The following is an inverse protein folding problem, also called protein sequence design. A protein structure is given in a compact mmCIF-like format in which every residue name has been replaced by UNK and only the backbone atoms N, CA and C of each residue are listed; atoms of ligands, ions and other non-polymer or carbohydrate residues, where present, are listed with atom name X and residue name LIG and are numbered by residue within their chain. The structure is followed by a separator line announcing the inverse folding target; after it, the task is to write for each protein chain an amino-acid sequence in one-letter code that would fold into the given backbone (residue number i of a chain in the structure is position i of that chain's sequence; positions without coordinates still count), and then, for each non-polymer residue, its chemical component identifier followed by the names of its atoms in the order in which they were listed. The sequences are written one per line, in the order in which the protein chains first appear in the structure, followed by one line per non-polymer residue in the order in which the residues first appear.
data_IF_599296352050
#
_entry.id   IF_599296352050
#
_cell.length_a   1.000
_cell.length_b   1.000
_cell.length_c   1.000
_cell.angle_alpha   90.00
_cell.angle_beta   90.00
_cell.angle_gamma   90.00
#
_symmetry.space_group_name_H-M   'P 1'
#
loop_
_entity.id
_entity.type
_entity.pdbx_description
1 polymer ?
#
# COMPACT_ATOMS: atom_id res chain seq x y z
N UNK A 1 16.49 -14.29 -3.27
CA UNK A 1 15.04 -14.49 -3.35
C UNK A 1 14.48 -12.69 -2.74
N UNK A 2 14.54 -12.31 -3.44
CA UNK A 2 13.72 -11.17 -3.01
C UNK A 2 12.21 -10.54 -3.09
N UNK A 3 11.41 -9.75 -2.83
CA UNK A 3 10.26 -9.72 -2.63
C UNK A 3 9.64 -7.90 -2.91
N UNK A 4 8.55 -7.93 -3.63
CA UNK A 4 8.46 -6.81 -4.02
C UNK A 4 6.73 -6.15 -4.30
N UNK A 5 6.17 -5.23 -4.43
CA UNK A 5 5.12 -4.25 -4.58
C UNK A 5 5.34 -3.80 -6.02
N UNK A 6 4.34 -4.12 -6.85
CA UNK A 6 4.30 -3.67 -7.90
C UNK A 6 2.95 -2.27 -7.90
N UNK A 7 3.22 -1.06 -7.96
CA UNK A 7 1.88 0.04 -7.60
C UNK A 7 1.48 0.18 -9.00
N UNK A 8 0.45 -0.47 -9.20
CA UNK A 8 -0.62 0.32 -10.31
C UNK A 8 -1.79 1.17 -9.82
N UNK A 9 -2.55 1.80 -11.01
CA UNK A 9 -3.83 2.12 -10.46
C UNK A 9 -3.86 3.20 -11.53
N UNK A 10 -5.23 4.29 -11.54
CA UNK A 10 -5.53 5.10 -12.51
C UNK A 10 -5.22 5.96 -12.31
N UNK A 11 -5.08 7.57 -12.96
CA UNK A 11 -3.74 8.75 -12.68
C UNK A 11 -5.03 9.39 -11.65
N UNK A 12 -3.97 9.85 -10.60
CA UNK A 12 -4.99 10.08 -9.15
C UNK A 12 -5.92 9.02 -8.14
N UNK A 13 -5.53 7.98 -8.29
CA UNK A 13 -5.81 6.60 -7.27
C UNK A 13 -4.54 6.81 -5.70
N UNK A 14 -3.45 7.69 -6.26
CA UNK A 14 -2.50 7.80 -4.77
C UNK A 14 -1.42 6.88 -4.80
N UNK A 15 -0.62 6.16 -5.82
CA UNK A 15 0.03 5.34 -6.05
C UNK A 15 1.31 6.33 -5.43
N UNK A 16 1.65 7.34 -5.87
CA UNK A 16 2.69 7.75 -4.99
C UNK A 16 2.55 8.33 -4.06
N UNK A 17 1.69 8.68 -3.41
CA UNK A 17 0.81 9.18 -2.19
C UNK A 17 1.28 7.83 -1.44
N UNK A 18 1.32 7.09 -1.70
CA UNK A 18 0.97 5.34 -0.97
C UNK A 18 2.37 4.55 -1.00
N UNK A 19 3.57 5.38 -2.37
CA UNK A 19 4.89 4.52 -2.05
C UNK A 19 5.46 5.58 -0.87
N UNK A 20 5.17 6.68 -0.89
CA UNK A 20 5.68 7.85 0.15
C UNK A 20 5.28 7.15 1.49
N UNK A 21 3.81 6.83 1.83
CA UNK A 21 3.44 6.44 3.09
C UNK A 21 4.23 5.49 3.56
N UNK A 22 4.30 4.69 2.58
CA UNK A 22 4.57 3.04 2.78
C UNK A 22 6.09 3.10 3.55
N UNK A 23 6.99 4.21 2.32
CA UNK A 23 8.37 4.40 3.17
C UNK A 23 8.41 4.81 4.47
N UNK A 24 7.66 5.99 4.60
CA UNK A 24 7.43 6.54 6.02
C UNK A 24 7.14 5.75 7.19
N UNK A 25 5.88 4.44 6.87
CA UNK A 25 5.80 3.54 7.79
C UNK A 25 6.65 2.29 7.74
N UNK A 26 7.34 1.67 7.07
CA UNK A 26 8.28 0.72 6.81
C UNK A 26 9.63 1.48 7.29
N UNK A 27 9.97 2.63 7.55
CA UNK A 27 11.34 3.17 8.26
C UNK A 27 10.69 3.30 9.58
N UNK A 28 9.70 3.81 10.10
CA UNK A 28 9.02 3.40 11.39
C UNK A 28 8.85 1.94 12.32
N UNK A 29 8.77 1.30 11.41
CA UNK A 29 9.02 0.03 11.74
C UNK A 29 10.14 -0.63 11.91
N UNK A 30 10.98 -0.29 11.44
CA UNK A 30 12.58 -0.75 11.26
C UNK A 30 12.60 -1.81 9.91
N UNK A 31 11.52 -1.67 9.04
CA UNK A 31 11.89 -2.52 8.06
C UNK A 31 12.20 -1.64 6.71
N UNK A 32 13.27 -2.98 6.21
CA UNK A 32 13.97 -2.03 5.30
C UNK A 32 13.21 -1.81 3.64
N UNK A 33 13.13 -1.39 2.77
CA UNK A 33 12.64 -1.58 1.48
C UNK A 33 13.36 -0.29 0.83
N UNK A 34 13.16 -0.47 -0.59
CA UNK A 34 13.77 0.31 -1.75
C UNK A 34 12.35 0.69 -2.73
N UNK A 35 12.70 1.75 -2.69
CA UNK A 35 11.53 2.30 -3.65
C UNK A 35 12.01 3.15 -5.36
N UNK A 36 11.48 2.30 -6.07
CA UNK A 36 11.68 2.70 -7.78
C UNK A 36 10.75 3.53 -8.27
N UNK A 37 10.95 4.38 -8.74
CA UNK A 37 10.41 5.32 -9.83
C UNK A 37 10.59 4.55 -11.13
N UNK A 38 9.29 4.45 -11.73
CA UNK A 38 9.06 3.89 -12.99
C UNK A 38 8.43 5.01 -13.76
N UNK A 39 7.34 5.89 -13.15
CA UNK A 39 6.87 7.06 -14.06
C UNK A 39 7.84 8.38 -14.66
N UNK A 40 7.93 8.30 -15.54
CA UNK A 40 8.48 9.37 -16.49
C UNK A 40 8.07 10.89 -16.51
N UNK A 41 7.12 10.41 -16.41
CA UNK A 41 5.92 11.76 -16.18
C UNK A 41 5.76 12.35 -14.61
N UNK A 42 6.20 12.20 -13.74
CA UNK A 42 6.31 12.62 -12.45
C UNK A 42 7.75 13.83 -12.88
N UNK A 43 6.99 15.08 -12.16
CA UNK A 43 7.63 16.15 -11.95
C UNK A 43 8.64 16.05 -10.83
N UNK A 44 8.14 15.88 -9.73
CA UNK A 44 8.75 15.82 -8.38
C UNK A 44 8.27 14.45 -7.83
N UNK A 45 9.04 13.92 -6.95
CA UNK A 45 8.79 12.96 -6.15
C UNK A 45 8.52 13.24 -5.04
N UNK A 46 8.01 12.76 -3.61
CA UNK A 46 7.61 13.20 -2.10
C UNK A 46 8.81 12.46 -1.65
N UNK A 47 9.18 11.05 -2.18
CA UNK A 47 9.72 10.31 -1.33
C UNK A 47 11.45 10.35 -1.93
N UNK A 48 12.39 9.33 -1.47
CA UNK A 48 13.49 8.96 -2.21
C UNK A 48 13.92 8.02 -2.96
N UNK A 49 13.37 7.98 -4.08
CA UNK A 49 14.13 6.97 -5.08
C UNK A 49 15.23 6.56 -4.94
N UNK A 50 15.41 5.05 -5.20
CA UNK A 50 16.80 4.51 -4.70
C UNK A 50 17.16 4.10 -6.55
N UNK A 51 16.05 3.84 -6.87
CA UNK A 51 16.04 4.18 -8.65
C UNK A 51 15.26 4.77 -9.16
N UNK A 52 15.59 5.69 -10.45
CA UNK A 52 15.01 6.35 -10.79
C UNK A 52 15.01 6.12 -12.59
N UNK A 53 13.72 5.67 -13.44
CA UNK A 53 13.78 5.89 -14.65
C UNK A 53 14.01 7.22 -15.30
N UNK A 54 13.73 7.88 -15.28
CA UNK A 54 14.10 9.43 -15.42
C UNK A 54 15.93 9.58 -15.65
N UNK A 55 16.75 8.90 -15.02
CA UNK A 55 18.20 8.57 -15.28
C UNK A 55 18.61 7.78 -16.66
N UNK A 56 17.50 7.08 -17.04
CA UNK A 56 17.82 6.09 -17.95
C UNK A 56 16.84 6.87 -19.50
N UNK A 57 15.87 7.44 -19.14
CA UNK A 57 15.01 8.07 -20.02
C UNK A 57 14.19 9.11 -19.99
N UNK A 58 14.57 10.56 -20.51
CA UNK A 58 13.77 11.93 -20.47
C UNK A 58 12.32 11.56 -21.48
N UNK A 59 11.27 11.93 -20.53
CA UNK A 59 9.88 11.96 -21.38
C UNK A 59 10.15 13.07 -22.99
N UNK A 60 10.54 14.16 -22.25
CA UNK A 60 10.11 15.05 -23.02
C UNK A 60 10.77 15.10 -24.34
N UNK A 61 12.24 14.59 -24.46
CA UNK A 61 13.15 14.49 -25.17
C UNK A 61 12.58 13.16 -26.19
N UNK A 62 11.74 12.01 -25.68
CA UNK A 62 10.72 11.29 -26.35
C UNK A 62 9.75 11.73 -27.34
N UNK A 63 9.01 12.96 -26.18
CA UNK A 63 8.29 13.70 -26.98
C UNK A 63 8.49 14.21 -28.04
N UNK A 64 9.36 14.86 -27.90
CA UNK A 64 10.56 15.83 -29.09
C UNK A 64 10.80 14.99 -30.52
N UNK A 65 11.54 13.84 -30.24
CA UNK A 65 12.34 13.12 -30.54
C UNK A 65 11.60 12.20 -31.54
N UNK A 66 10.87 11.68 -31.21
CA UNK A 66 9.41 10.62 -31.59
C UNK A 66 8.57 11.19 -32.04
N UNK A 67 8.02 12.44 -31.65
CA UNK A 67 6.88 12.85 -32.32
C UNK A 67 5.69 12.84 -31.70
N UNK A 68 5.69 11.88 -30.17
CA UNK A 68 4.46 11.32 -30.19
C UNK A 68 3.72 12.41 -28.65
N UNK A 69 2.34 12.29 -28.83
CA UNK A 69 1.94 12.64 -27.75
C UNK A 69 2.43 11.99 -26.42
N UNK A 70 2.12 12.81 -25.19
CA UNK A 70 2.49 12.46 -23.65
C UNK A 70 2.15 10.95 -23.36
N UNK A 71 0.97 10.16 -23.56
CA UNK A 71 0.51 8.61 -23.25
C UNK A 71 1.34 7.77 -24.34
N UNK A 72 1.49 8.19 -25.67
CA UNK A 72 2.46 7.55 -26.22
C UNK A 72 3.96 7.40 -26.38
N UNK A 73 4.06 9.03 -25.49
CA UNK A 73 5.63 8.72 -24.84
C UNK A 73 5.86 8.04 -23.59
N UNK A 74 4.80 7.90 -23.09
CA UNK A 74 5.46 7.06 -21.75
C UNK A 74 5.28 5.78 -22.02
N UNK A 75 4.28 4.82 -22.97
CA UNK A 75 4.82 3.94 -23.74
C UNK A 75 5.99 3.64 -23.69
N UNK A 76 6.87 4.45 -24.74
CA UNK A 76 7.94 4.00 -25.45
C UNK A 76 9.08 4.06 -24.42
N UNK A 77 8.71 5.36 -23.42
CA UNK A 77 9.73 5.23 -21.74
C UNK A 77 9.63 3.66 -21.43
N UNK A 78 8.44 2.96 -21.27
CA UNK A 78 8.14 1.60 -20.35
C UNK A 78 9.13 0.44 -21.75
N UNK A 79 8.74 0.63 -22.99
CA UNK A 79 9.70 -0.34 -23.86
C UNK A 79 11.07 0.14 -24.16
N UNK A 80 11.09 1.28 -23.81
CA UNK A 80 12.66 1.30 -23.99
C UNK A 80 13.28 0.98 -22.24
N UNK A 81 12.64 1.01 -21.15
CA UNK A 81 13.29 0.26 -20.10
C UNK A 81 13.57 -1.80 -20.30
N UNK A 82 11.98 -2.16 -20.75
CA UNK A 82 12.30 -3.48 -21.23
C UNK A 82 13.40 -3.82 -21.83
N UNK A 83 13.61 -2.80 -23.33
CA UNK A 83 14.74 -3.24 -24.19
C UNK A 83 16.62 -3.17 -23.10
N UNK A 84 16.04 -2.00 -22.15
CA UNK A 84 17.87 -1.92 -21.35
C UNK A 84 17.29 -2.73 -20.04
N UNK A 85 16.62 -3.66 -19.97
CA UNK A 85 16.58 -4.31 -18.72
C UNK A 85 17.66 -4.72 -18.15
N UNK A 86 19.15 -4.77 -18.29
CA UNK A 86 20.53 -5.04 -18.07
C UNK A 86 20.60 -3.80 -17.17
N UNK A 87 20.72 -2.04 -17.53
CA UNK A 87 20.44 -1.30 -16.73
C UNK A 87 19.53 -1.42 -15.44
N UNK A 88 18.56 -2.10 -15.37
CA UNK A 88 17.49 -1.78 -14.17
C UNK A 88 18.40 -3.12 -13.30
N UNK A 89 18.40 -4.29 -14.15
CA UNK A 89 19.40 -5.18 -12.82
C UNK A 89 20.37 -5.10 -12.61
N UNK A 90 20.98 -3.84 -13.14
CA UNK A 90 22.38 -3.93 -12.72
C UNK A 90 21.94 -3.06 -11.96
N UNK A 91 21.20 -2.05 -11.54
CA UNK A 91 20.96 -1.36 -10.58
C UNK A 91 20.40 -1.79 -9.14
N UNK A 92 19.22 -2.56 -9.76
CA UNK A 92 18.76 -4.04 -8.38
C UNK A 92 19.68 -4.35 -7.81
N UNK A 93 20.81 -5.15 -8.57
CA UNK A 93 21.61 -5.99 -7.60
C UNK A 93 22.95 -5.20 -7.38
N UNK A 94 23.13 -4.19 -7.49
CA UNK A 94 24.51 -2.96 -6.66
C UNK A 94 23.46 -2.53 -5.21
N UNK A 95 22.17 -2.90 -5.44
CA UNK A 95 21.52 -2.22 -4.45
C UNK A 95 20.99 -3.40 -2.41
N UNK A 96 21.30 -4.48 -3.73
CA UNK A 96 20.66 -5.95 -3.13
C UNK A 96 21.60 -6.96 -2.48
N UNK A 97 22.91 -7.04 -3.61
CA UNK A 97 23.76 -7.81 -2.96
C UNK A 97 24.78 -7.38 -2.17
N UNK A 98 25.20 -8.09 -0.91
CA UNK A 98 26.16 -8.06 -0.08
C UNK A 98 27.42 -8.02 -0.91
N UNK A 99 28.52 -7.16 -0.44
CA UNK A 99 29.94 -7.33 -0.70
C UNK A 99 30.41 -9.09 -1.04
N UNK A 100 30.67 -9.83 -1.78
CA UNK A 100 31.19 -10.82 -1.28
C UNK A 100 32.53 -11.31 -0.12
N UNK A 101 33.43 -9.72 -0.76
CA UNK A 101 34.69 -9.09 0.01
C UNK A 101 34.62 -8.30 0.97
N UNK A 102 33.52 -8.91 2.25
CA UNK A 102 33.42 -8.49 3.44
C UNK A 102 34.05 -6.41 3.90
N UNK A 103 34.21 -5.74 2.90
CA UNK A 103 34.24 -4.60 3.01
C UNK A 103 33.47 -3.81 4.17
N UNK A 104 33.68 -2.94 4.78
CA UNK A 104 33.02 -3.11 6.55
C UNK A 104 32.32 -1.63 5.74
N UNK A 105 31.11 -1.74 5.23
CA UNK A 105 30.64 -0.64 5.12
C UNK A 105 28.90 -1.04 5.25
N UNK A 106 28.42 -0.78 5.95
CA UNK A 106 27.48 -1.14 6.21
C UNK A 106 26.06 -1.08 5.31
N UNK A 107 26.09 -1.72 3.92
CA UNK A 107 25.13 -1.91 2.77
C UNK A 107 23.96 -2.95 3.75
N UNK A 108 22.55 -1.94 3.97
CA UNK A 108 21.41 -2.97 4.43
C UNK A 108 21.15 -3.76 3.17
N UNK A 109 21.22 -5.09 3.37
CA UNK A 109 20.54 -6.28 2.82
C UNK A 109 19.20 -5.81 2.45
N UNK A 110 18.87 -5.24 1.28
CA UNK A 110 17.41 -4.68 0.96
C UNK A 110 16.87 -6.20 0.04
N UNK A 111 15.63 -6.89 0.82
CA UNK A 111 14.90 -8.15 0.38
C UNK A 111 13.89 -7.24 0.00
N UNK A 112 13.05 -6.15 -0.16
CA UNK A 112 12.06 -5.53 -0.05
C UNK A 112 12.01 -4.43 -1.43
N UNK A 113 11.07 -4.88 -2.41
CA UNK A 113 11.19 -3.41 -3.44
C UNK A 113 9.77 -3.09 -3.55
N UNK A 114 9.76 -1.67 -4.15
CA UNK A 114 7.97 -0.93 -4.07
C UNK A 114 8.46 -0.81 -6.04
N UNK A 115 7.75 -0.73 -6.64
CA UNK A 115 7.98 0.19 -8.19
C UNK A 115 6.27 0.76 -8.39
N UNK A 116 6.87 2.05 -8.51
CA UNK A 116 5.67 3.24 -8.46
C UNK A 116 5.68 3.32 -10.20
N UNK A 117 4.49 2.96 -10.30
CA UNK A 117 4.27 2.84 -12.24
C UNK A 117 3.25 4.22 -12.54
N UNK A 118 4.16 4.44 -14.22
CA UNK A 118 3.27 5.49 -14.33
C UNK A 118 1.28 5.19 -14.32
N UNK A 119 0.68 6.29 -14.29
CA UNK A 119 -0.80 6.16 -13.92
C UNK A 119 -1.70 5.68 -15.14
N UNK A 120 -0.80 5.59 -16.16
CA UNK A 120 -1.94 5.27 -17.63
C UNK A 120 -2.30 3.84 -17.44
N UNK A 121 -3.45 3.52 -17.20
CA UNK A 121 -4.38 1.97 -16.98
C UNK A 121 -3.77 1.09 -17.95
N UNK A 122 -3.70 1.11 -19.26
CA UNK A 122 -3.30 0.17 -20.83
C UNK A 122 -1.91 -0.31 -20.51
N UNK A 123 -0.98 0.52 -19.61
CA UNK A 123 0.03 -0.07 -19.31
C UNK A 123 0.22 -1.31 -18.34
N UNK A 124 -1.35 -1.12 -17.38
CA UNK A 124 -1.55 -2.96 -16.72
C UNK A 124 -2.42 -3.40 -17.65
N UNK A 125 -3.26 -2.96 -18.13
CA UNK A 125 -4.34 -3.76 -19.06
C UNK A 125 -3.84 -4.43 -20.12
N UNK A 126 -3.11 -3.53 -21.09
CA UNK A 126 -3.05 -4.34 -22.59
C UNK A 126 -1.91 -4.21 -23.11
N UNK A 127 -0.91 -3.54 -22.42
CA UNK A 127 0.34 -3.38 -23.12
C UNK A 127 1.01 -4.70 -22.41
N UNK A 128 2.24 -5.30 -23.23
CA UNK A 128 2.73 -5.98 -22.56
C UNK A 128 4.41 -6.23 -22.17
N UNK A 129 4.62 -4.95 -22.45
CA UNK A 129 6.31 -4.15 -21.85
C UNK A 129 6.18 -4.41 -20.08
N UNK A 130 5.19 -3.80 -19.78
CA UNK A 130 5.00 -4.21 -18.38
C UNK A 130 5.24 -5.77 -17.75
N UNK A 131 4.29 -6.44 -18.44
CA UNK A 131 4.21 -7.95 -18.35
C UNK A 131 5.71 -8.32 -18.35
N UNK A 132 6.47 -8.24 -19.62
CA UNK A 132 7.38 -8.61 -19.85
C UNK A 132 8.62 -8.33 -18.79
N UNK A 133 8.72 -6.79 -18.15
CA UNK A 133 9.32 -6.22 -17.21
C UNK A 133 9.36 -7.07 -16.00
N UNK A 134 7.96 -7.57 -15.57
CA UNK A 134 7.76 -8.06 -14.20
C UNK A 134 8.23 -9.94 -14.17
N UNK A 135 7.78 -10.16 -15.34
CA UNK A 135 8.23 -11.72 -15.71
C UNK A 135 9.89 -11.78 -15.45
N UNK A 136 10.62 -10.84 -15.98
CA UNK A 136 11.83 -10.96 -16.13
C UNK A 136 12.87 -10.73 -14.55
N UNK A 137 12.03 -10.21 -14.07
CA UNK A 137 12.34 -9.91 -12.18
C UNK A 137 12.04 -11.18 -11.84
N UNK A 138 10.67 -11.99 -12.02
CA UNK A 138 10.08 -13.17 -11.52
C UNK A 138 11.39 -14.28 -11.51
N UNK A 139 12.14 -14.19 -12.79
CA UNK A 139 13.53 -14.88 -13.47
C UNK A 139 14.67 -14.37 -12.68
N UNK A 140 14.91 -13.42 -12.00
CA UNK A 140 15.93 -12.77 -11.09
C UNK A 140 15.76 -13.22 -9.29
N UNK A 141 14.62 -14.35 -9.35
CA UNK A 141 14.47 -14.59 -7.93
C UNK A 141 13.21 -13.62 -7.51
N UNK A 142 12.97 -12.62 -7.66
CA UNK A 142 11.75 -11.64 -7.03
C UNK A 142 10.32 -12.12 -7.37
N UNK A 143 9.53 -12.43 -5.96
CA UNK A 143 8.39 -12.13 -5.81
C UNK A 143 7.58 -10.94 -5.78
N UNK A 144 6.66 -10.96 -6.80
CA UNK A 144 6.28 -9.70 -6.80
C UNK A 144 4.76 -10.08 -6.43
N UNK A 145 3.87 -8.82 -5.72
CA UNK A 145 2.90 -8.89 -5.64
C UNK A 145 2.22 -7.36 -5.93
N UNK A 146 1.26 -7.58 -7.13
CA UNK A 146 0.51 -6.31 -7.34
C UNK A 146 -0.82 -5.43 -6.46
N UNK A 147 -0.01 -4.34 -6.45
CA UNK A 147 -1.06 -3.33 -5.03
C UNK A 147 -2.18 -2.72 -6.61
N UNK A 148 -2.91 -2.61 -6.46
CA UNK A 148 -4.09 -2.36 -7.47
C UNK A 148 -5.23 -1.07 -6.31
N UNK A 149 -4.36 0.07 -6.83
CA UNK A 149 -5.52 1.78 -6.07
C UNK A 149 -6.38 2.03 -7.13
N UNK A 150 -7.53 2.06 -6.15
CA UNK A 150 -8.94 2.88 -6.52
C UNK A 150 -9.10 3.83 -6.17
N UNK A 151 -9.34 5.16 -6.41
CA UNK A 151 -9.97 6.21 -5.40
C UNK A 151 -11.51 5.38 -5.36
N UNK A 152 -11.47 5.57 -3.94
CA UNK A 152 -12.66 4.99 -3.42
C UNK A 152 -13.93 6.16 -3.29
N UNK A 153 -13.68 7.19 -3.79
CA UNK A 153 -15.39 8.07 -4.08
C UNK A 153 -15.60 7.54 -5.24
N UNK A 154 -15.19 6.76 -6.55
CA UNK A 154 -15.44 6.04 -7.21
C UNK A 154 -16.43 5.19 -7.08
N UNK A 155 -16.77 4.52 -6.08
CA UNK A 155 -17.69 3.47 -5.58
C UNK A 155 -19.43 3.58 -5.66
N UNK A 156 -19.42 4.94 -5.27
CA UNK A 156 -20.62 5.85 -4.82
C UNK A 156 -21.81 5.37 -6.73
N UNK A 157 -21.24 5.50 -7.54
CA UNK A 157 -21.63 5.29 -8.80
C UNK A 157 -22.04 3.86 -9.14
N UNK A 158 -22.74 3.32 -9.04
CA UNK A 158 -22.99 1.55 -9.44
C UNK A 158 -22.71 1.34 -11.33
N UNK A 159 -22.53 2.04 -12.08
CA UNK A 159 -22.17 2.07 -13.12
C UNK A 159 -20.24 2.03 -13.33
N UNK A 160 -19.48 3.11 -12.75
CA UNK A 160 -18.39 3.19 -12.47
C UNK A 160 -17.50 1.82 -11.34
N UNK A 161 -18.37 1.74 -10.26
CA UNK A 161 -18.04 0.94 -9.57
C UNK A 161 -17.95 -0.87 -10.39
N UNK A 162 -19.03 -0.95 -11.16
CA UNK A 162 -18.93 -2.38 -11.90
C UNK A 162 -17.50 -1.83 -13.40
N UNK A 163 -17.51 -0.63 -13.60
CA UNK A 163 -16.66 -0.59 -14.41
C UNK A 163 -15.00 -1.03 -13.92
N UNK A 164 -14.75 -0.52 -12.64
CA UNK A 164 -13.74 -0.59 -11.91
C UNK A 164 -13.33 -1.92 -12.01
N UNK A 165 -14.52 -2.90 -11.36
CA UNK A 165 -14.59 -4.02 -10.91
C UNK A 165 -13.92 -4.92 -12.17
N UNK A 166 -14.56 -4.80 -13.27
CA UNK A 166 -13.97 -5.66 -14.76
C UNK A 166 -12.85 -4.91 -15.06
N UNK A 167 -11.91 -3.42 -14.72
CA UNK A 167 -11.02 -3.37 -14.81
C UNK A 167 -9.62 -3.81 -14.19
N UNK A 168 -10.23 -4.34 -12.63
CA UNK A 168 -8.97 -4.33 -11.91
C UNK A 168 -9.04 -6.31 -12.25
N UNK A 169 -10.25 -7.01 -12.78
CA UNK A 169 -10.27 -8.75 -13.59
C UNK A 169 -9.29 -8.40 -14.67
N UNK A 170 -9.65 -7.39 -15.88
CA UNK A 170 -9.25 -7.35 -16.77
C UNK A 170 -7.11 -7.24 -16.45
N UNK A 171 -6.54 -6.12 -15.83
CA UNK A 171 -5.33 -6.25 -14.49
C UNK A 171 -4.89 -7.22 -14.56
N UNK A 172 -5.25 -8.23 -13.50
CA UNK A 172 -5.53 -9.36 -12.89
C UNK A 172 -5.42 -10.58 -14.20
N UNK A 173 -5.85 -10.75 -15.31
CA UNK A 173 -6.02 -11.21 -16.36
C UNK A 173 -4.73 -11.37 -16.77
N UNK A 174 -4.03 -9.99 -17.20
CA UNK A 174 -3.06 -9.52 -18.25
C UNK A 174 -1.71 -10.11 -17.72
N UNK A 175 -1.59 -9.41 -16.43
CA UNK A 175 -0.19 -9.16 -15.44
C UNK A 175 0.02 -10.57 -14.92
N UNK A 176 -1.34 -11.80 -14.24
CA UNK A 176 -0.96 -13.10 -13.92
C UNK A 176 -0.07 -13.28 -12.46
N UNK A 177 0.10 -11.70 -11.36
CA UNK A 177 0.41 -11.81 -10.51
C UNK A 177 -0.36 -11.98 -9.32
N UNK A 178 -0.10 -12.28 -7.84
CA UNK A 178 -1.24 -12.37 -6.76
C UNK A 178 -1.51 -10.69 -6.69
N UNK A 179 -2.39 -9.96 -6.66
CA UNK A 179 -3.40 -9.08 -6.67
C UNK A 179 -4.35 -8.40 -5.00
N UNK A 180 -3.79 -7.30 -5.08
CA UNK A 180 -4.29 -6.67 -3.70
C UNK A 180 -5.09 -5.46 -4.73
N UNK A 181 -6.44 -5.93 -4.72
CA UNK A 181 -7.27 -4.47 -5.10
C UNK A 181 -7.30 -3.78 -4.09
N UNK A 182 -7.24 -2.28 -3.91
CA UNK A 182 -7.57 -1.58 -2.66
C UNK A 182 -7.95 -0.42 -3.26
N UNK A 183 -9.18 0.28 -2.23
CA UNK A 183 -9.92 1.39 -2.57
C UNK A 183 -9.23 2.41 -1.03
N UNK A 184 -8.71 3.45 -2.19
CA UNK A 184 -7.82 4.77 -1.59
C UNK A 184 -8.45 5.41 -0.77
N UNK A 185 -8.24 6.35 -0.77
CA UNK A 185 -8.63 7.69 -0.15
C UNK A 185 -9.80 7.30 0.72
N UNK A 186 -10.47 6.18 1.69
CA UNK A 186 -11.15 6.11 2.13
C UNK A 186 -11.80 7.19 3.03
N UNK A 187 -11.26 8.55 3.46
CA UNK A 187 -11.57 9.16 4.34
C UNK A 187 -12.37 10.24 3.43
N UNK A 188 -12.21 10.22 2.45
CA UNK A 188 -13.26 10.97 1.60
C UNK A 188 -14.45 10.36 1.59
N UNK A 189 -14.60 9.62 1.92
CA UNK A 189 -16.10 8.73 1.97
C UNK A 189 -17.07 9.65 2.47
N UNK A 190 -16.51 10.18 3.67
CA UNK A 190 -17.21 11.17 4.53
C UNK A 190 -18.30 12.01 4.34
N UNK A 191 -17.37 12.45 2.86
CA UNK A 191 -17.85 13.48 2.25
C UNK A 191 -19.42 13.20 1.32
N UNK A 192 -19.79 12.40 1.63
CA UNK A 192 -20.75 11.44 0.60
C UNK A 192 -21.92 10.85 1.11
N UNK A 193 -22.14 11.22 2.50
CA UNK A 193 -22.90 10.18 3.16
C UNK A 193 -24.35 10.03 2.63
N UNK A 194 -25.04 10.93 1.92
CA UNK A 194 -26.39 10.82 1.48
C UNK A 194 -26.30 10.06 -0.06
N UNK A 195 -25.21 10.03 -0.30
CA UNK A 195 -25.11 8.80 -2.18
C UNK A 195 -24.61 7.84 -1.55
N UNK A 196 -23.99 7.66 -0.32
CA UNK A 196 -23.46 6.19 0.10
C UNK A 196 -24.67 5.63 0.88
N UNK A 197 -25.80 4.55 -0.48
CA UNK A 197 -26.52 3.80 0.02
C UNK A 197 -26.39 2.20 0.59
N UNK A 198 -25.13 2.08 0.49
CA UNK A 198 -24.81 0.71 1.14
C UNK A 198 -23.47 0.59 1.81
N UNK A 199 -23.50 -0.31 2.67
CA UNK A 199 -22.06 -0.39 3.26
C UNK A 199 -21.01 -0.45 3.02
N UNK A 200 -19.70 -0.46 3.73
CA UNK A 200 -18.39 -0.37 2.48
C UNK A 200 -18.34 -1.92 2.78
N UNK A 201 -18.92 -2.52 2.93
CA UNK A 201 -18.40 -4.40 3.30
C UNK A 201 -19.25 -4.98 1.93
N UNK A 202 -20.47 -4.13 1.62
CA UNK A 202 -20.81 -4.53 -0.03
C UNK A 202 -19.59 -4.54 -1.17
N UNK A 203 -18.97 -3.11 -0.42
CA UNK A 203 -17.94 -2.81 -2.05
C UNK A 203 -16.60 -3.85 -1.98
N UNK A 204 -16.49 -3.62 -0.86
CA UNK A 204 -15.01 -4.78 -0.48
C UNK A 204 -15.15 -6.07 -0.78
N UNK A 205 -16.36 -6.60 -0.45
CA UNK A 205 -16.36 -8.06 -0.92
C UNK A 205 -17.17 -8.57 -1.89
N UNK A 206 -17.43 -7.75 -2.71
CA UNK A 206 -17.86 -7.97 -4.11
C UNK A 206 -18.89 -9.11 -4.69
N UNK A 207 -19.89 -9.50 -3.39
CA UNK A 207 -20.98 -10.19 -3.36
C UNK A 207 -22.24 -9.43 -3.13
N UNK A 208 -23.19 -10.15 -4.06
CA UNK A 208 -24.70 -9.71 -4.03
C UNK A 208 -24.79 -8.55 -4.87
N UNK A 209 -23.66 -8.41 -5.95
CA UNK A 209 -23.92 -7.54 -7.10
C UNK A 209 -25.30 -7.22 -8.09
N UNK A 210 -26.28 -8.19 -7.93
CA UNK A 210 -27.67 -8.11 -8.05
C UNK A 210 -28.16 -6.92 -7.77
N UNK A 211 -27.73 -6.34 -6.52
CA UNK A 211 -28.46 -5.74 -5.95
C UNK A 211 -28.61 -4.14 -6.33
N UNK A 212 -27.70 -4.37 -7.48
CA UNK A 212 -27.06 -2.61 -8.31
C UNK A 212 -27.98 -2.47 -9.93
N UNK A 213 -28.10 -3.31 -9.84
CA UNK A 213 -29.39 -4.06 -11.54
C UNK A 213 -30.30 -2.56 -11.55
N UNK A 214 -30.95 -2.83 -10.53
CA UNK A 214 -31.90 -1.82 -11.11
C UNK A 214 -32.11 -0.62 -11.16
N UNK A 215 -30.33 0.01 -10.51
CA UNK A 215 -29.73 1.11 -10.68
C UNK A 215 -29.14 1.49 -11.89
N UNK A 216 -28.79 0.70 -12.27
CA UNK A 216 -27.60 0.31 -13.76
C UNK A 216 -28.98 0.48 -14.87
N UNK A 217 -30.24 -0.45 -14.60
CA UNK A 217 -30.62 -0.22 -15.22
C UNK A 217 -31.86 0.95 -15.29
N UNK A 218 -31.77 2.04 -14.66
CA UNK A 218 -32.69 2.98 -14.55
C UNK A 218 -31.29 4.60 -15.45
N UNK A 219 -29.98 4.19 -15.27
CA UNK A 219 -28.97 4.81 -15.60
C UNK A 219 -28.52 4.34 -17.12
N UNK A 220 -29.17 3.29 -17.72
CA UNK A 220 -28.94 3.10 -19.24
C UNK A 220 -30.10 2.53 -19.73
N UNK A 221 -30.30 2.49 -21.53
CA UNK A 221 -31.04 2.26 -21.66
C UNK A 221 -31.30 1.05 -21.67
N UNK A 222 -32.94 0.39 -21.68
CA UNK A 222 -33.30 -0.70 -21.68
C UNK A 222 -32.98 -1.71 -22.38
N UNK A 223 -32.47 -1.76 -23.43
CA UNK A 223 -31.67 -2.60 -24.32
C UNK A 223 -30.31 -3.30 -23.46
N UNK A 224 -29.79 -2.22 -22.62
CA UNK A 224 -28.08 -2.78 -21.82
C UNK A 224 -29.00 -3.83 -20.50
N UNK A 225 -30.22 -4.27 -20.69
CA UNK A 225 -30.57 -4.90 -19.01
C UNK A 225 -30.03 -6.34 -19.06
N UNK A 226 -30.16 -6.65 -20.16
CA UNK A 226 -29.46 -8.44 -20.38
C UNK A 226 -27.80 -8.04 -20.44
N UNK A 227 -27.24 -7.23 -20.48
CA UNK A 227 -25.77 -7.08 -20.76
C UNK A 227 -24.90 -6.54 -19.31
N UNK A 228 -25.88 -5.56 -18.32
CA UNK A 228 -25.61 -5.66 -17.13
C UNK A 228 -25.73 -6.36 -16.27
N UNK A 229 -27.10 -7.49 -16.23
CA UNK A 229 -26.60 -8.97 -15.53
C UNK A 229 -25.73 -9.54 -16.23
N UNK A 230 -25.71 -9.94 -17.15
CA UNK A 230 -24.36 -10.65 -18.04
C UNK A 230 -22.79 -9.92 -17.38
N UNK A 231 -23.22 -8.81 -16.87
CA UNK A 231 -21.08 -8.70 -16.18
C UNK A 231 -21.35 -8.90 -14.86
N UNK A 232 -22.58 -8.75 -14.30
CA UNK A 232 -22.96 -9.11 -12.75
C UNK A 232 -22.61 -10.93 -12.55
N UNK A 233 -23.47 -11.29 -13.62
CA UNK A 233 -22.95 -12.74 -13.46
C UNK A 233 -21.91 -12.98 -13.40
N UNK A 234 -21.01 -12.61 -14.85
CA UNK A 234 -19.50 -12.84 -14.53
C UNK A 234 -18.42 -12.64 -13.53
N UNK A 235 -18.89 -11.57 -12.72
CA UNK A 235 -17.75 -11.39 -11.76
C UNK A 235 -18.39 -11.89 -10.05
N UNK A 236 -19.18 -12.37 -9.96
CA UNK A 236 -19.95 -13.09 -8.50
C UNK A 236 -19.85 -14.19 -9.22
N UNK A 237 -19.70 -14.91 -10.40
CA UNK A 237 -19.13 -16.62 -10.86
C UNK A 237 -18.19 -16.58 -10.51
N UNK A 238 -16.85 -15.98 -10.72
CA UNK A 238 -15.58 -16.06 -10.63
C UNK A 238 -14.75 -15.73 -9.06
N UNK A 239 -15.95 -14.80 -8.40
CA UNK A 239 -15.39 -13.92 -7.17
C UNK A 239 -13.84 -13.91 -6.21
N UNK A 240 -13.21 -13.73 -7.79
CA UNK A 240 -11.23 -13.07 -7.80
C UNK A 240 -11.26 -11.70 -7.25
N UNK A 241 -12.37 -11.12 -7.38
CA UNK A 241 -12.33 -9.36 -6.83
C UNK A 241 -12.85 -8.83 -5.65
N UNK A 242 -12.08 -9.16 -4.81
CA UNK A 242 -12.29 -8.00 -3.59
C UNK A 242 -11.38 -6.94 -3.35
N UNK A 243 -11.86 -6.09 -2.51
CA UNK A 243 -11.05 -4.78 -1.66
C UNK A 243 -10.17 -4.84 -0.63
N UNK A 244 -9.23 -4.36 -0.18
CA UNK A 244 -8.74 -3.91 0.97
C UNK A 244 -9.21 -2.20 1.14
N UNK A 245 -9.29 -1.86 2.25
CA UNK A 245 -9.35 -0.52 2.42
C UNK A 245 -7.75 0.64 2.57
N UNK A 246 -7.76 1.82 2.07
CA UNK A 246 -6.54 2.30 2.72
C UNK A 246 -6.90 3.93 2.84
N UNK A 247 -6.62 4.41 3.98
CA UNK A 247 -5.82 5.66 4.17
C UNK A 247 -4.91 5.59 4.38
N UNK A 248 -4.11 6.29 3.92
CA UNK A 248 -2.48 6.19 3.96
C UNK A 248 -1.90 7.06 5.02
N UNK A 249 -2.38 7.99 5.74
CA UNK A 249 -2.05 9.05 7.26
C UNK A 249 -2.35 7.97 7.88
N UNK A 250 -2.81 7.04 8.52
CA UNK A 250 -3.56 5.82 8.97
C UNK A 250 -2.77 4.30 9.52
N UNK A 251 -2.08 4.95 10.65
CA UNK A 251 -1.16 3.82 11.28
C UNK A 251 -1.76 2.38 10.69
N UNK A 252 -3.00 1.82 11.44
CA UNK A 252 -3.89 0.67 11.27
C UNK A 252 -4.24 0.24 9.64
N UNK A 253 -4.67 1.50 8.96
CA UNK A 253 -5.13 1.17 7.72
C UNK A 253 -3.63 0.55 6.46
N UNK A 254 -2.29 0.97 6.76
CA UNK A 254 -1.47 1.05 6.63
C UNK A 254 -0.55 -0.63 6.77
N UNK A 255 -0.71 -0.71 8.26
CA UNK A 255 -0.05 -2.35 8.81
C UNK A 255 -1.24 -3.11 8.55
N UNK A 256 -2.78 -3.00 8.31
CA UNK A 256 -3.86 -3.80 7.85
C UNK A 256 -3.34 -4.62 6.27
N UNK A 257 -3.22 -3.63 5.70
CA UNK A 257 -2.83 -3.56 4.07
C UNK A 257 -1.40 -4.44 3.84
N UNK A 258 -0.45 -3.68 4.40
CA UNK A 258 0.97 -4.39 4.67
C UNK A 258 0.76 -5.75 4.68
N UNK A 259 0.05 -6.23 6.20
CA UNK A 259 -0.09 -7.45 6.60
C UNK A 259 -0.88 -8.63 4.93
N UNK A 260 -1.81 -7.88 4.62
CA UNK A 260 -2.67 -8.51 2.89
C UNK A 260 -1.70 -8.62 2.09
N UNK A 261 -0.55 -7.75 1.85
CA UNK A 261 0.38 -7.59 0.64
C UNK A 261 1.57 -8.78 1.07
N UNK A 262 1.49 -8.84 2.48
CA UNK A 262 2.78 -10.09 2.94
C UNK A 262 2.35 -11.70 2.94
N UNK A 263 1.23 -11.84 3.39
CA UNK A 263 0.37 -12.63 3.08
C UNK A 263 0.17 -13.29 1.63
N UNK A 264 -0.07 -12.30 0.47
CA UNK A 264 -0.39 -12.95 -0.36
C UNK A 264 1.44 -12.99 -1.23
N UNK A 265 2.31 -12.21 -0.57
CA UNK A 265 3.67 -12.70 -1.07
C UNK A 265 4.42 -13.74 -0.12
N UNK A 266 3.57 -14.02 0.55
CA UNK A 266 4.15 -15.16 1.33
C UNK A 266 5.42 -14.79 2.23
N UNK A 267 5.98 -13.26 2.49
CA UNK A 267 6.90 -12.33 3.29
C UNK A 267 6.56 -12.56 4.69
N UNK A 268 7.52 -13.14 5.25
CA UNK A 268 7.61 -13.32 6.40
C UNK A 268 8.77 -12.67 7.54
N UNK A 269 8.80 -11.52 7.47
CA UNK A 269 9.26 -10.66 8.43
C UNK A 269 10.08 -11.25 9.67
N UNK A 270 10.98 -10.98 10.71
CA UNK A 270 10.72 -11.18 11.88
C UNK A 270 9.80 -10.52 12.07
N UNK A 271 9.76 -9.16 12.25
CA UNK A 271 8.27 -8.29 12.51
C UNK A 271 7.37 -8.94 12.49
N UNK A 272 6.72 -9.42 10.84
CA UNK A 272 5.62 -9.62 10.61
C UNK A 272 5.47 -11.40 11.35
N UNK A 273 6.03 -11.64 11.83
CA UNK A 273 6.45 -13.03 12.91
C UNK A 273 5.52 -12.82 14.53
N UNK A 274 5.92 -11.30 14.65
CA UNK A 274 5.36 -10.81 16.20
C UNK A 274 4.30 -9.89 15.68
N UNK A 275 3.77 -9.91 14.67
CA UNK A 275 2.41 -9.49 13.98
C UNK A 275 1.32 -10.52 14.14
N UNK A 276 1.95 -11.65 13.31
CA UNK A 276 1.34 -12.98 13.16
C UNK A 276 0.36 -13.43 14.37
N UNK A 277 1.52 -13.58 15.34
CA UNK A 277 1.65 -14.47 16.90
C UNK A 277 0.74 -13.11 17.76
N UNK A 278 0.71 -11.74 17.57
CA UNK A 278 0.31 -10.83 18.53
C UNK A 278 -1.26 -11.18 17.93
N UNK A 279 -1.74 -11.30 16.72
CA UNK A 279 -3.27 -11.66 16.34
C UNK A 279 -4.05 -13.03 16.39
N UNK A 280 -3.17 -14.02 16.60
CA UNK A 280 -3.65 -15.44 17.45
C UNK A 280 -3.78 -15.35 19.00
N UNK A 281 -3.40 -14.55 19.41
CA UNK A 281 -3.81 -14.75 21.02
C UNK A 281 -4.54 -13.36 21.59
N UNK A 282 -5.55 -13.58 20.78
CA UNK A 282 -6.88 -13.26 21.35
C UNK A 282 -7.59 -14.29 22.20
N UNK A 283 -7.15 -15.61 22.49
CA UNK A 283 -8.01 -16.91 23.11
C UNK A 283 -6.85 -17.76 23.65
N UNK A 284 -6.14 -17.65 24.15
CA UNK A 284 -5.60 -18.55 25.59
C UNK A 284 -4.85 -17.99 26.64
N UNK A 285 -4.68 -18.41 27.72
CA UNK A 285 -4.17 -17.86 29.05
C UNK A 285 -2.70 -17.96 28.61
N UNK A 286 -1.63 -17.21 29.25
CA UNK A 286 -0.01 -16.93 29.27
C UNK A 286 0.37 -18.01 29.84
N UNK A 287 0.98 -19.22 29.26
CA UNK A 287 2.05 -20.14 30.04
C UNK A 287 3.63 -19.99 29.00
N UNK A 288 4.22 -19.55 29.29
CA UNK A 288 5.82 -19.46 28.50
C UNK A 288 5.98 -20.47 27.54
N UNK A 289 6.34 -19.46 26.54
CA UNK A 289 7.43 -19.87 25.50
C UNK A 289 8.89 -18.78 25.87
N UNK A 290 9.59 -19.46 26.20
CA UNK A 290 11.38 -19.15 26.21
C UNK A 290 11.81 -17.80 25.56
N UNK A 291 11.81 -16.47 26.73
CA UNK A 291 13.05 -15.38 26.55
C UNK A 291 14.29 -16.19 26.46
N UNK A 292 15.06 -15.77 25.69
CA UNK A 292 16.25 -16.05 25.56
C UNK A 292 16.84 -15.73 23.97
N UNK A 293 17.23 -14.63 23.39
CA UNK A 293 18.09 -14.08 22.51
C UNK A 293 17.64 -12.59 22.20
N UNK A 294 16.66 -11.99 22.15
CA UNK A 294 15.86 -10.71 21.70
C UNK A 294 16.71 -9.91 22.06
N UNK A 295 17.28 -8.33 21.42
CA UNK A 295 18.07 -7.27 21.55
C UNK A 295 17.45 -6.80 21.90
N UNK A 296 17.59 -5.30 22.48
CA UNK A 296 16.93 -4.30 23.26
C UNK A 296 15.89 -3.40 22.22
N UNK A 297 16.39 -3.52 20.85
CA UNK A 297 15.38 -2.64 19.98
C UNK A 297 14.45 -3.56 19.32
N UNK A 298 14.37 -4.90 19.65
CA UNK A 298 13.11 -6.19 19.07
C UNK A 298 12.60 -5.58 20.45
N UNK A 299 12.47 -5.94 21.47
CA UNK A 299 11.39 -5.67 22.52
C UNK A 299 10.94 -4.17 22.83
N UNK A 300 11.89 -3.45 22.16
CA UNK A 300 10.83 -2.10 21.80
C UNK A 300 10.02 -1.96 20.73
N UNK A 301 10.27 -2.94 19.45
CA UNK A 301 9.73 -3.35 18.61
C UNK A 301 8.15 -3.95 18.89
N UNK A 302 8.41 -5.24 19.79
CA UNK A 302 7.25 -5.65 20.66
C UNK A 302 6.49 -5.11 21.08
N UNK A 303 6.47 -4.36 22.05
CA UNK A 303 6.25 -3.22 22.63
C UNK A 303 5.03 -2.41 21.52
N UNK A 304 5.79 -1.88 21.21
CA UNK A 304 4.62 -1.05 19.93
C UNK A 304 3.55 -2.04 18.89
N UNK A 305 4.04 -3.25 18.94
CA UNK A 305 3.12 -4.12 18.19
C UNK A 305 2.30 -4.41 18.70
N UNK A 306 2.33 -5.10 19.93
CA UNK A 306 0.82 -5.74 21.04
C UNK A 306 0.15 -5.08 21.25
N UNK A 307 0.08 -3.67 21.05
CA UNK A 307 -0.79 -2.51 21.01
C UNK A 307 -1.79 -1.91 19.88
N UNK A 308 -1.34 -2.81 18.55
CA UNK A 308 -2.06 -2.25 17.66
C UNK A 308 -3.42 -2.66 17.76
N UNK A 309 -4.39 -1.59 17.35
CA UNK A 309 -5.61 -2.04 17.05
C UNK A 309 -5.85 -2.63 15.57
N UNK A 310 -6.34 -3.59 15.70
CA UNK A 310 -6.59 -4.57 14.60
C UNK A 310 -8.11 -3.79 14.33
N UNK A 311 -8.60 -2.61 13.41
CA UNK A 311 -9.31 -1.98 13.00
C UNK A 311 -10.43 -2.60 11.74
N UNK A 312 -11.19 -3.00 12.29
CA UNK A 312 -12.52 -3.67 11.36
C UNK A 312 -13.12 -2.98 10.38
N UNK A 313 -14.14 -3.69 9.23
CA UNK A 313 -14.14 -2.85 8.45
C UNK A 313 -15.73 -2.23 8.85
N UNK A 314 -16.00 -2.60 9.75
CA UNK A 314 -17.14 -1.73 11.02
C UNK A 314 -16.63 -1.07 11.71
N UNK A 315 -14.94 -1.26 12.07
CA UNK A 315 -14.78 0.27 13.29
C UNK A 315 -14.43 1.57 11.29
N UNK A 316 -14.25 0.86 10.24
CA UNK A 316 -13.68 2.07 9.08
C UNK A 316 -15.18 2.19 8.88
N UNK A 317 -16.60 1.83 9.02
CA UNK A 317 -17.79 2.11 8.64
C UNK A 317 -18.28 3.16 9.47
N UNK A 318 -18.28 3.13 10.58
CA UNK A 318 -18.52 3.90 11.89
C UNK A 318 -17.70 5.27 11.79
N UNK A 319 -16.26 5.29 11.70
CA UNK A 319 -15.41 6.29 11.26
C UNK A 319 -15.72 7.60 10.44
N UNK A 320 -15.89 6.88 8.79
CA UNK A 320 -15.59 7.11 7.76
C UNK A 320 -17.25 7.93 7.56
N UNK A 321 -18.41 6.94 7.92
CA UNK A 321 -19.60 6.98 6.77
C UNK A 321 -20.12 7.44 8.36
N UNK A 322 -20.76 6.16 8.90
CA UNK A 322 -21.77 6.61 10.10
C UNK A 322 -22.00 7.63 11.01
N UNK A 323 -20.55 8.04 11.49
CA UNK A 323 -20.68 9.03 12.82
C UNK A 323 -19.20 9.48 12.41
N UNK A 324 -18.76 10.13 11.51
CA UNK A 324 -17.35 11.24 11.18
C UNK A 324 -17.17 12.42 12.52
N UNK A 325 -18.55 13.16 12.62
CA UNK A 325 -18.03 13.89 13.72
C UNK A 325 -17.78 13.31 15.31
N UNK A 326 -18.39 12.21 15.43
CA UNK A 326 -18.30 11.92 16.92
C UNK A 326 -16.75 10.94 16.82
N UNK A 327 -16.21 10.46 15.71
CA UNK A 327 -14.88 9.72 15.77
C UNK A 327 -13.85 11.16 15.61
N UNK A 328 -14.21 11.92 15.12
CA UNK A 328 -13.32 13.63 15.23
C UNK A 328 -13.27 13.90 16.74
N UNK A 329 -14.76 13.70 17.20
CA UNK A 329 -14.45 14.29 19.26
C UNK A 329 -13.95 13.49 19.79
N UNK A 330 -14.24 11.94 19.57
CA UNK A 330 -13.53 10.73 20.05
C UNK A 330 -11.76 10.93 20.10
N UNK A 331 -11.05 11.22 19.13
CA UNK A 331 -9.95 11.51 18.59
C UNK A 331 -9.42 12.43 19.21
N UNK A 332 -9.86 13.89 18.95
CA UNK A 332 -9.58 14.83 20.03
C UNK A 332 -9.42 14.58 21.14
N UNK A 333 -10.30 14.14 21.93
CA UNK A 333 -9.84 13.79 23.46
C UNK A 333 -8.46 12.68 23.53
N UNK A 334 -8.46 11.97 22.71
CA UNK A 334 -7.32 10.77 22.53
C UNK A 334 -6.57 11.32 22.52
N UNK A 335 -6.36 12.49 21.55
CA UNK A 335 -4.91 13.46 21.57
C UNK A 335 -4.65 14.12 22.50
N UNK A 336 -6.00 14.86 23.52
CA UNK A 336 -5.81 16.11 24.46
C UNK A 336 -5.15 14.63 25.75
N UNK A 337 -5.71 13.27 25.60
CA UNK A 337 -5.48 12.73 26.59
C UNK A 337 -3.71 12.12 26.68
N UNK A 338 -3.17 11.80 25.52
CA UNK A 338 -2.30 11.45 24.62
C UNK A 338 -0.34 12.47 24.85
N UNK A 339 -1.23 13.88 24.77
CA UNK A 339 -0.41 14.95 24.60
C UNK A 339 -0.20 15.36 26.48
N UNK A 340 -1.40 15.38 27.25
CA UNK A 340 -0.98 15.13 28.58
C UNK A 340 -0.52 14.05 29.28
N UNK A 341 -0.59 12.67 28.49
CA UNK A 341 0.78 12.06 29.37
C UNK A 341 2.10 12.40 28.71
N UNK A 342 2.05 12.77 27.58
CA UNK A 342 3.68 12.94 27.22
C UNK A 342 4.31 14.29 28.05
N UNK A 343 3.58 14.96 28.69
CA UNK A 343 3.75 16.26 28.98
C UNK A 343 3.58 15.81 30.57
N UNK A 344 3.59 14.84 31.34
CA UNK A 344 4.07 14.42 32.53
C UNK A 344 5.34 13.45 32.41
N UNK A 345 5.40 12.68 31.36
CA UNK A 345 6.38 11.35 30.61
C UNK A 345 7.61 12.81 31.03
N UNK A 346 7.73 14.00 30.32
CA UNK A 346 8.79 14.76 30.25
C UNK A 346 9.10 15.56 31.39
N UNK A 347 7.88 16.19 32.00
CA UNK A 347 7.83 16.91 33.35
C UNK A 347 8.58 15.85 34.51
N UNK A 348 8.28 14.10 34.64
CA UNK A 348 9.12 13.17 35.33
C UNK A 348 10.72 13.28 34.98
N UNK A 349 10.70 13.03 33.40
CA UNK A 349 12.58 12.97 32.71
C UNK A 349 12.76 14.09 33.18
N UNK A 350 12.71 15.30 33.27
CA UNK A 350 13.31 16.37 33.35
C UNK A 350 13.72 16.56 35.11
N UNK A 351 12.69 16.14 35.63
CA UNK A 351 12.54 16.18 37.10
C UNK A 351 13.79 15.16 37.85
N UNK A 352 13.90 14.29 37.12
CA UNK A 352 15.07 12.86 37.19
C UNK A 352 16.18 13.48 36.67
N UNK A 353 15.93 14.36 35.97
CA UNK A 353 17.94 14.76 35.06
C UNK A 353 17.90 15.97 36.11
N UNK A 354 17.27 16.50 36.79
CA UNK A 354 17.45 17.97 37.90
C UNK A 354 17.91 16.90 39.23
N UNK A 355 17.38 16.13 39.26
CA UNK A 355 17.56 15.17 40.76
C UNK A 355 18.92 14.94 40.73
N UNK A 356 19.24 14.30 39.49
CA UNK A 356 21.00 13.63 39.30
C UNK A 356 21.78 14.41 38.82
N UNK A 357 21.46 15.82 37.92
CA UNK A 357 22.51 16.95 37.94
C UNK A 357 22.81 17.48 39.42
N UNK A 358 21.67 17.38 40.44
CA UNK A 358 22.23 17.97 42.30
C UNK A 358 22.68 16.82 42.96
N UNK A 359 23.27 15.50 42.59
CA UNK A 359 23.67 14.48 43.08
C UNK A 359 24.99 14.42 42.71
N UNK A 360 25.50 15.23 41.35
CA UNK A 360 26.43 15.27 41.18
C UNK A 360 27.07 17.12 41.57
N UNK A 361 26.70 17.69 41.68
CA UNK A 361 27.33 19.06 42.61
C UNK A 361 27.28 18.86 44.24
N UNK A 362 26.80 17.67 44.78
CA UNK A 362 27.33 17.83 46.34
C UNK A 362 29.11 17.27 46.91
N UNK A 363 29.40 18.69 46.98
CA UNK A 363 30.50 18.20 47.16
C UNK A 363 31.23 17.36 48.55
N UNK A 364 32.15 16.45 48.30
CA UNK A 364 32.48 15.40 49.43
C UNK A 364 32.87 15.31 50.68
#
# INVERSE_FOLDING_TARGET
MGFGQVIIGPPGSGKTTYCWGLQQYFKAIGRSAVIINLDPAVSEIPYEASIDVRELIDLQDVMRYKNLGPNGSILFCLEYIETHFDWFSDKLNSLTQSDPQGSSTSQVEVDYIVLDLPGQIELSTDHQSLKNILHRLEKLDWRLAVVQLTDATHIVDAAKYISIVLLNLKAMLNLGLPHINVLSKIDLLKGLGEEFKLNLDFYTDVQDLSYLLPILDQQTTPKFSKLNRAMIDLIEDFNLVGFETLYVEDKASMTKLTLAVDKALGYYSSTSATFLSASQNTNHSPDNARMSGMSEPDLLNQSLLTHLPTESLLDIQERWLDYPDRYEVHQQEKWAEEGDWVLQKATEKSRAEAIQRNREDQPS
#
